data_IF_583135516670
#
_entry.id   IF_583135516670
#
_cell.length_a   1.000
_cell.length_b   1.000
_cell.length_c   1.000
_cell.angle_alpha   90.00
_cell.angle_beta   90.00
_cell.angle_gamma   90.00
#
_symmetry.space_group_name_H-M   'P 1'
#
loop_
_entity.id
_entity.type
_entity.pdbx_description
1 polymer ?
#
# COMPACT_ATOMS: atom_id res chain seq x y z
N UNK A 1 3.95 -7.28 7.58
CA UNK A 1 4.14 -7.36 5.90
C UNK A 1 4.41 -8.43 4.84
N UNK A 2 4.56 -9.80 5.62
CA UNK A 2 4.41 -10.75 4.96
C UNK A 2 3.51 -10.98 3.82
N UNK A 3 2.00 -10.97 4.65
CA UNK A 3 1.17 -11.42 3.67
C UNK A 3 0.66 -9.93 3.00
N UNK A 4 0.78 -9.00 3.34
CA UNK A 4 0.88 -7.72 2.81
C UNK A 4 1.51 -7.95 1.23
N UNK A 5 2.92 -8.59 0.87
CA UNK A 5 3.56 -8.38 -0.12
C UNK A 5 3.14 -9.69 -0.70
N UNK A 6 2.58 -10.83 -0.31
CA UNK A 6 1.87 -11.95 -0.95
C UNK A 6 0.58 -11.64 -1.58
N UNK A 7 -0.23 -10.55 -0.86
CA UNK A 7 -1.58 -9.94 -1.57
C UNK A 7 -1.42 -9.38 -2.55
N UNK A 8 -0.61 -8.26 -2.33
CA UNK A 8 -0.12 -7.29 -3.19
C UNK A 8 0.92 -7.28 -4.17
N UNK A 9 1.73 -8.93 -4.24
CA UNK A 9 2.32 -8.79 -5.09
C UNK A 9 3.95 -8.35 -5.22
N UNK A 10 3.70 -6.81 -4.10
CA UNK A 10 5.20 -5.84 -3.87
C UNK A 10 6.09 -7.14 -3.28
N UNK A 11 7.15 -6.83 -3.03
CA UNK A 11 8.88 -7.19 -2.21
C UNK A 11 8.23 -6.55 -0.63
N UNK A 12 8.95 -7.74 0.47
CA UNK A 12 8.91 -6.83 1.67
C UNK A 12 9.49 -5.75 1.23
N UNK A 13 10.47 -5.48 1.40
CA UNK A 13 11.71 -4.76 0.73
C UNK A 13 10.99 -3.25 0.45
N UNK A 14 10.40 -3.31 -0.64
CA UNK A 14 9.76 -2.46 -1.51
C UNK A 14 8.60 -2.03 -0.17
N UNK A 15 7.46 -2.90 0.47
CA UNK A 15 6.91 -1.90 1.40
C UNK A 15 7.35 -1.55 2.37
N UNK A 16 8.53 -1.69 3.37
CA UNK A 16 9.08 -1.43 3.84
C UNK A 16 9.39 -0.20 3.86
N UNK A 17 10.13 0.59 2.15
CA UNK A 17 10.77 1.63 1.99
C UNK A 17 9.61 2.35 1.20
N UNK A 18 8.78 2.12 0.98
CA UNK A 18 7.37 2.97 0.60
C UNK A 18 6.75 3.08 1.76
N UNK A 19 6.17 2.96 2.82
CA UNK A 19 6.16 3.18 4.23
C UNK A 19 6.70 3.67 5.18
N UNK A 20 7.88 3.87 5.04
CA UNK A 20 9.24 4.45 5.85
C UNK A 20 8.57 6.12 6.66
N UNK A 21 7.65 6.89 5.52
CA UNK A 21 7.44 8.11 5.46
C UNK A 21 8.72 9.21 4.82
N UNK A 22 9.94 8.61 5.04
CA UNK A 22 10.84 8.77 3.48
C UNK A 22 10.90 8.78 2.74
N UNK A 23 10.37 7.88 1.78
CA UNK A 23 9.64 7.72 0.42
C UNK A 23 8.09 8.01 0.24
N UNK A 24 8.04 8.72 -0.88
CA UNK A 24 6.84 8.78 -1.56
C UNK A 24 6.74 7.66 -2.42
N UNK A 25 5.03 6.40 -1.79
CA UNK A 25 4.62 5.42 -2.55
C UNK A 25 3.96 5.82 -4.13
N UNK A 26 4.12 5.18 -4.79
CA UNK A 26 3.08 5.51 -6.14
C UNK A 26 1.77 5.27 -5.28
N UNK A 27 0.66 5.93 -6.14
CA UNK A 27 -0.39 6.01 -6.30
C UNK A 27 -0.77 4.78 -6.29
N UNK A 28 -0.34 4.27 -6.94
CA UNK A 28 -0.99 2.08 -7.34
C UNK A 28 -0.66 1.25 -6.29
N UNK A 29 0.68 1.51 -5.15
CA UNK A 29 1.12 1.12 -4.56
C UNK A 29 0.22 1.73 -3.04
N UNK A 30 -0.45 2.61 -3.01
CA UNK A 30 -0.94 3.04 -2.12
C UNK A 30 -2.17 2.14 -1.75
N UNK A 31 -2.98 1.95 -3.31
CA UNK A 31 -4.25 1.64 -3.72
C UNK A 31 -4.34 -0.25 -3.62
N UNK A 32 -2.77 -0.83 -3.96
CA UNK A 32 -2.87 -1.95 -3.40
C UNK A 32 -2.77 -2.90 -2.01
N UNK A 33 -1.75 -1.70 -1.29
CA UNK A 33 -1.80 -1.69 0.27
C UNK A 33 -2.62 -1.73 0.85
N UNK A 34 -3.66 -0.50 0.35
CA UNK A 34 -5.19 -0.08 1.01
C UNK A 34 -6.09 -1.59 0.91
N UNK A 35 -6.33 -1.98 -0.50
CA UNK A 35 -6.86 -3.42 -0.59
C UNK A 35 -6.50 -4.35 -0.06
N UNK A 36 -5.46 -4.77 0.16
CA UNK A 36 -4.85 -6.31 0.85
C UNK A 36 -5.10 -5.90 2.53
N UNK A 37 -5.10 -5.14 2.79
CA UNK A 37 -5.44 -4.28 4.47
C UNK A 37 -7.17 -4.86 4.57
N UNK A 38 -7.87 -4.79 3.66
CA UNK A 38 -9.09 -4.70 3.67
C UNK A 38 -10.20 -3.56 4.04
N UNK A 39 -9.21 -2.34 3.43
CA UNK A 39 -9.69 -0.76 3.39
C UNK A 39 -10.54 -0.53 2.12
N UNK A 40 -10.94 -0.04 1.82
CA UNK A 40 -11.98 1.22 1.09
C UNK A 40 -11.91 2.25 1.49
N UNK A 41 -10.90 2.91 0.08
CA UNK A 41 -11.39 3.93 0.00
C UNK A 41 -12.52 4.66 -0.73
N UNK A 42 -13.08 5.97 -0.50
CA UNK A 42 -13.87 5.74 -0.81
C UNK A 42 -13.63 7.91 -0.87
N UNK A 43 -14.11 8.22 -2.04
CA UNK A 43 -13.81 9.77 -2.42
C UNK A 43 -15.31 10.79 -2.30
N UNK A 44 -15.70 11.82 -1.63
CA UNK A 44 -16.56 12.48 -1.70
C UNK A 44 -16.18 13.75 -2.01
N UNK A 45 -17.28 14.59 -2.59
CA UNK A 45 -17.30 15.55 -2.86
C UNK A 45 -16.81 16.46 -1.47
N UNK A 46 -16.58 18.05 -1.76
CA UNK A 46 -15.79 18.46 -0.46
C UNK A 46 -17.20 19.74 0.03
#
# INVERSE_FOLDING_TARGET
MSQIARDTGLSRESLYRSLDGEHIPSFDTILKVTKALGIHLHADPA
#
